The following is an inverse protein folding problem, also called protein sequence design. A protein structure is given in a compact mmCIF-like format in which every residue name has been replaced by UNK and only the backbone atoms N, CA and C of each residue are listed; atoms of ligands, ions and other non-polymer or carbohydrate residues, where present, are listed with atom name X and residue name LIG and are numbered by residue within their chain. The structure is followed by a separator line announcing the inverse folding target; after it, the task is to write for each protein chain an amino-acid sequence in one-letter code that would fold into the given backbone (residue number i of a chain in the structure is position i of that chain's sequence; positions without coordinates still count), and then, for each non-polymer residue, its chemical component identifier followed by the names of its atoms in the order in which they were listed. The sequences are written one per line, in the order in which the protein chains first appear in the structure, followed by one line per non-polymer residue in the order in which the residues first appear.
data_IF_394383635888
#
_entry.id   IF_394383635888
#
_cell.length_a   1.000
_cell.length_b   1.000
_cell.length_c   1.000
_cell.angle_alpha   90.00
_cell.angle_beta   90.00
_cell.angle_gamma   90.00
#
_symmetry.space_group_name_H-M   'P 1'
#
loop_
_entity.id
_entity.type
_entity.pdbx_description
1 polymer ?
#
# COMPACT_ATOMS: atom_id res chain seq x y z
N UNK A 1 5.11 28.20 -21.10
CA UNK A 1 5.95 28.12 -19.99
C UNK A 1 5.89 26.81 -19.29
N UNK A 2 6.84 26.61 -18.65
CA UNK A 2 7.54 25.32 -18.31
C UNK A 2 7.27 25.55 -16.59
N UNK A 3 6.37 24.79 -16.64
CA UNK A 3 5.54 24.32 -15.26
C UNK A 3 6.62 23.39 -14.90
N UNK A 4 7.72 23.28 -13.93
CA UNK A 4 8.96 22.00 -13.61
C UNK A 4 8.07 21.96 -12.20
N UNK A 5 6.78 21.05 -12.30
CA UNK A 5 6.22 20.17 -11.40
C UNK A 5 7.46 19.36 -10.62
N UNK A 6 8.54 19.73 -9.36
CA UNK A 6 8.68 18.76 -9.25
C UNK A 6 8.18 17.72 -8.20
N UNK A 7 9.24 16.31 -8.17
CA UNK A 7 8.82 14.88 -7.91
C UNK A 7 7.83 14.97 -6.96
N UNK A 8 6.67 14.17 -6.63
CA UNK A 8 6.28 14.54 -5.38
C UNK A 8 7.60 13.96 -3.77
N UNK A 9 7.66 14.64 -3.14
CA UNK A 9 8.50 15.31 -1.86
C UNK A 9 7.51 14.30 -0.58
N UNK A 10 7.50 13.18 -0.49
CA UNK A 10 7.11 12.81 1.12
C UNK A 10 7.73 12.93 2.10
N UNK A 11 8.26 14.09 2.38
CA UNK A 11 9.04 15.18 2.60
C UNK A 11 8.53 16.84 3.03
N UNK A 12 7.27 16.96 2.32
CA UNK A 12 6.95 18.10 2.31
C UNK A 12 5.54 18.34 2.67
N UNK A 13 4.63 19.40 2.36
CA UNK A 13 3.21 19.85 2.79
C UNK A 13 2.63 19.20 1.31
N UNK A 14 3.19 17.89 0.37
CA UNK A 14 2.20 17.28 -0.22
C UNK A 14 1.69 16.15 0.65
N UNK A 15 2.00 15.45 1.47
CA UNK A 15 1.53 14.69 2.57
C UNK A 15 0.25 14.88 2.68
N UNK A 16 0.00 15.53 3.18
CA UNK A 16 -1.94 16.38 3.71
C UNK A 16 -2.87 16.38 2.73
N UNK A 17 -2.29 16.74 1.32
CA UNK A 17 -3.14 17.02 0.23
C UNK A 17 -3.12 15.54 0.04
N UNK A 18 -2.32 14.38 -0.32
CA UNK A 18 -2.00 13.02 -0.40
C UNK A 18 -3.06 12.55 0.28
N UNK A 19 -2.84 12.25 1.68
CA UNK A 19 -4.07 11.75 2.33
C UNK A 19 -5.77 12.42 2.21
N UNK A 20 -5.65 13.12 1.99
CA UNK A 20 -7.37 14.15 1.57
C UNK A 20 -7.46 13.59 0.36
N UNK A 21 -6.69 13.86 -0.59
CA UNK A 21 -7.02 13.23 -1.75
C UNK A 21 -7.07 11.67 -2.45
N UNK A 22 -6.26 10.94 -1.69
CA UNK A 22 -6.56 9.54 -2.23
C UNK A 22 -7.20 9.22 -1.89
N UNK A 23 -8.41 9.20 -1.27
CA UNK A 23 -9.37 8.71 -1.20
C UNK A 23 -10.51 8.61 -2.51
N UNK A 24 -10.66 9.76 -2.64
CA UNK A 24 -10.79 10.85 -3.98
C UNK A 24 -10.77 9.66 -4.90
N UNK A 25 -9.26 9.70 -5.49
CA UNK A 25 -8.73 9.07 -6.66
C UNK A 25 -9.02 7.92 -7.20
N UNK A 26 -9.16 6.74 -5.82
CA UNK A 26 -9.45 5.78 -5.89
C UNK A 26 -10.82 4.99 -6.18
N UNK A 27 -11.89 4.39 -6.21
CA UNK A 27 -13.08 3.89 -6.68
C UNK A 27 -13.14 2.62 -5.76
N UNK A 28 -13.87 3.20 -4.66
CA UNK A 28 -13.91 2.25 -3.68
C UNK A 28 -12.31 1.86 -2.68
N UNK A 29 -11.90 2.91 -2.47
CA UNK A 29 -10.65 3.18 -1.76
C UNK A 29 -10.77 2.49 0.00
N UNK A 30 -11.93 2.97 0.65
CA UNK A 30 -12.45 2.07 1.77
C UNK A 30 -12.71 0.61 1.85
N UNK A 31 -13.34 0.54 0.56
CA UNK A 31 -13.96 -0.64 0.35
C UNK A 31 -12.78 -2.07 0.78
N UNK A 32 -11.56 -1.20 -0.15
CA UNK A 32 -10.19 -2.10 -0.89
C UNK A 32 -9.78 -2.35 0.57
N UNK A 33 -9.68 -1.49 1.84
CA UNK A 33 -9.48 -1.46 3.00
C UNK A 33 -10.43 -2.63 3.88
N UNK A 34 -11.38 -2.24 3.51
CA UNK A 34 -12.33 -3.35 4.21
C UNK A 34 -12.15 -4.57 3.82
N UNK A 35 -12.12 -4.91 2.63
CA UNK A 35 -11.62 -6.04 2.41
C UNK A 35 -10.55 -6.91 2.64
N UNK A 36 -9.24 -5.71 2.86
CA UNK A 36 -8.12 -5.84 3.32
C UNK A 36 -7.61 -6.91 5.14
N UNK A 37 -8.91 -5.67 5.95
CA UNK A 37 -8.43 -6.37 7.38
C UNK A 37 -9.58 -7.71 7.50
N UNK A 38 -11.01 -7.83 6.47
CA UNK A 38 -11.66 -9.63 6.66
C UNK A 38 -10.84 -10.54 6.16
N UNK A 39 -9.79 -10.18 5.19
CA UNK A 39 -8.93 -11.30 4.43
C UNK A 39 -7.98 -11.12 5.95
N UNK A 40 -7.27 -10.49 6.39
CA UNK A 40 -6.44 -10.90 7.36
C UNK A 40 -7.09 -11.50 8.65
N UNK A 41 -8.31 -11.44 9.07
CA UNK A 41 -9.53 -11.26 10.09
C UNK A 41 -9.62 -12.51 9.74
N UNK A 42 -10.05 -13.44 9.03
CA UNK A 42 -10.29 -14.59 8.40
C UNK A 42 -8.86 -15.66 8.42
N UNK A 43 -7.94 -15.03 7.96
CA UNK A 43 -6.39 -15.81 8.33
C UNK A 43 -6.23 -16.04 9.53
N UNK A 44 -6.28 -15.49 10.82
CA UNK A 44 -6.24 -15.56 12.11
C UNK A 44 -7.50 -16.17 13.13
N UNK A 45 -8.86 -16.26 12.22
CA UNK A 45 -10.05 -16.78 13.02
C UNK A 45 -9.34 -17.25 14.08
N UNK A 46 -8.65 -18.36 14.74
CA UNK A 46 -8.32 -19.10 15.79
C UNK A 46 -7.19 -18.37 16.30
N UNK A 47 -6.73 -17.19 16.21
CA UNK A 47 -5.62 -16.98 16.94
C UNK A 47 -5.33 -14.73 17.38
N UNK A 48 -5.86 -14.73 18.65
CA UNK A 48 -5.38 -13.66 19.25
C UNK A 48 -4.29 -12.65 19.30
N UNK A 49 -3.39 -13.26 19.61
CA UNK A 49 -1.81 -12.64 19.54
C UNK A 49 -1.08 -12.60 18.17
N UNK A 50 -1.53 -11.63 17.49
CA UNK A 50 -1.11 -11.46 16.37
C UNK A 50 -0.62 -10.29 16.04
N UNK A 51 0.61 -9.98 15.58
CA UNK A 51 1.91 -9.58 15.78
C UNK A 51 1.97 -8.96 13.75
N UNK A 52 1.08 -7.50 13.00
CA UNK A 52 1.39 -7.37 11.74
C UNK A 52 2.08 -6.35 11.19
N UNK A 53 3.07 -6.62 10.31
CA UNK A 53 3.91 -5.35 9.60
C UNK A 53 2.63 -4.70 8.50
N UNK A 54 2.90 -3.93 8.92
CA UNK A 54 2.61 -2.02 7.71
C UNK A 54 3.44 -2.17 7.04
N UNK A 55 3.97 -2.38 5.80
CA UNK A 55 4.94 -1.82 5.16
C UNK A 55 4.69 -0.69 4.22
N UNK A 56 5.36 0.46 4.61
CA UNK A 56 4.96 1.64 3.79
C UNK A 56 3.53 2.31 4.65
N UNK A 57 3.38 2.38 5.83
CA UNK A 57 2.41 2.70 6.63
C UNK A 57 1.98 3.54 6.47
N UNK A 58 2.86 5.19 5.62
CA UNK A 58 2.15 6.30 5.43
C UNK A 58 1.61 7.20 6.61
N UNK A 59 0.15 7.71 6.17
CA UNK A 59 -0.33 8.14 7.61
C UNK A 59 -0.87 7.23 8.57
N UNK A 60 -0.83 5.95 8.69
CA UNK A 60 -1.57 4.88 9.14
C UNK A 60 -2.82 4.68 9.26
N UNK A 61 -3.36 4.82 7.93
CA UNK A 61 -4.66 4.55 7.49
C UNK A 61 -4.89 3.06 8.37
N UNK A 62 -4.27 2.16 7.66
CA UNK A 62 -4.21 0.68 8.00
C UNK A 62 -4.36 0.14 9.19
N UNK A 63 -3.17 0.55 10.14
CA UNK A 63 -2.97 0.68 11.21
C UNK A 63 -4.19 1.06 12.43
N UNK A 64 -4.59 2.35 11.87
CA UNK A 64 -5.91 2.60 13.00
C UNK A 64 -7.17 2.07 12.45
N UNK A 65 -7.41 1.48 11.36
CA UNK A 65 -8.26 0.56 10.70
C UNK A 65 -8.19 -1.14 11.55
N UNK A 66 -7.20 -1.66 11.38
CA UNK A 66 -6.81 -2.67 11.87
C UNK A 66 -6.72 -2.58 13.69
N UNK A 67 -6.44 -1.61 14.32
CA UNK A 67 -6.14 -1.30 15.73
C UNK A 67 -7.46 -1.21 16.15
N UNK A 68 -8.57 -0.49 15.47
CA UNK A 68 -9.89 -0.70 15.96
C UNK A 68 -10.50 -1.47 16.58
N UNK A 69 -10.54 -2.20 15.14
CA UNK A 69 -11.33 -3.43 15.14
C UNK A 69 -10.50 -5.20 15.75
N UNK A 70 -9.41 -5.13 16.00
CA UNK A 70 -9.25 -5.90 16.75
C UNK A 70 -7.97 -5.40 18.02
N UNK A 71 -8.27 -5.97 19.13
CA UNK A 71 -8.24 -5.06 20.25
C UNK A 71 -7.01 -6.17 20.56
N UNK A 72 -6.64 -7.12 20.09
CA UNK A 72 -5.99 -7.72 20.81
C UNK A 72 -4.12 -8.34 19.81
N UNK A 73 -4.23 -7.80 18.68
CA UNK A 73 -3.62 -7.24 17.57
C UNK A 73 -2.18 -6.08 18.03
N UNK A 74 -1.33 -6.68 17.58
CA UNK A 74 -0.16 -5.71 17.96
C UNK A 74 0.14 -5.20 16.24
N UNK A 75 0.62 -4.00 15.96
CA UNK A 75 1.80 -3.18 14.85
C UNK A 75 2.85 -3.28 14.86
N UNK A 76 3.22 -3.45 13.87
CA UNK A 76 4.55 -2.54 13.54
C UNK A 76 4.21 -1.83 12.39
N UNK A 77 4.57 -0.61 12.45
CA UNK A 77 4.39 0.61 11.41
C UNK A 77 5.95 0.50 10.36
N UNK A 78 6.23 0.73 9.25
CA UNK A 78 7.22 1.20 8.86
C UNK A 78 7.20 2.19 7.32
N UNK A 79 7.83 3.39 7.35
CA UNK A 79 7.72 4.09 6.58
C UNK A 79 8.94 4.70 6.73
N UNK A 80 9.73 5.46 5.68
CA UNK A 80 11.17 6.01 5.18
C UNK A 80 10.35 7.50 5.50
N UNK A 81 9.28 7.94 5.80
CA UNK A 81 8.87 9.55 5.02
C UNK A 81 8.64 9.50 6.40
N UNK A 82 9.69 10.60 7.53
CA UNK A 82 9.43 10.71 8.73
C UNK A 82 7.38 11.56 8.99
N UNK A 83 7.13 12.68 7.97
CA UNK A 83 6.13 13.43 8.00
C UNK A 83 4.87 12.69 7.92
N UNK A 84 4.83 11.29 7.36
CA UNK A 84 3.71 10.27 7.50
C UNK A 84 3.71 9.83 8.17
N UNK A 85 5.09 9.03 9.10
CA UNK A 85 4.99 8.70 10.46
C UNK A 85 4.16 9.31 11.24
N UNK A 86 4.41 11.00 11.37
CA UNK A 86 4.23 11.70 12.32
C UNK A 86 2.19 12.35 12.19
N UNK A 87 2.42 11.72 11.09
CA UNK A 87 0.48 12.05 10.78
C UNK A 87 -0.07 10.39 11.53
N UNK A 88 0.95 9.22 11.01
CA UNK A 88 0.45 8.08 11.34
C UNK A 88 0.16 8.14 13.27
N UNK A 89 0.90 9.04 13.82
CA UNK A 89 1.30 8.82 14.98
C UNK A 89 0.09 9.41 15.77
N UNK A 90 -0.46 10.83 15.27
CA UNK A 90 -1.07 11.39 15.64
C UNK A 90 -2.73 10.49 15.50
N UNK A 91 -2.79 9.74 14.26
CA UNK A 91 -3.96 9.00 14.15
C UNK A 91 -3.88 7.61 14.60
N UNK A 92 -2.93 7.40 15.25
CA UNK A 92 -2.66 6.26 16.34
C UNK A 92 -2.97 6.50 17.87
N UNK A 93 -3.04 7.86 18.07
CA UNK A 93 -2.88 8.67 19.13
C UNK A 93 -4.65 8.74 19.44
N UNK A 94 -5.03 9.14 18.24
CA UNK A 94 -6.70 9.69 18.38
C UNK A 94 -7.79 8.54 18.18
N UNK A 95 -6.75 6.97 17.79
CA UNK A 95 -7.82 6.02 17.90
C UNK A 95 -7.68 5.15 19.19
N UNK A 96 -6.54 5.70 20.37
CA UNK A 96 -6.72 4.93 21.50
C UNK A 96 -5.67 4.11 21.32
N UNK A 97 -4.78 3.34 20.24
CA UNK A 97 -4.23 1.95 19.98
C UNK A 97 -2.74 2.19 20.24
N UNK A 98 -2.03 3.33 20.52
CA UNK A 98 -0.33 3.42 21.01
C UNK A 98 0.18 2.53 21.62
N UNK A 99 -0.52 2.01 22.68
CA UNK A 99 0.00 0.75 23.76
C UNK A 99 0.89 -0.56 22.73
N UNK A 100 -0.25 -0.20 21.58
CA UNK A 100 -0.08 -1.70 20.67
C UNK A 100 0.58 -1.76 19.01
N UNK A 101 1.05 -0.15 18.88
CA UNK A 101 1.42 -0.03 17.58
C UNK A 101 3.32 0.36 18.24
N UNK A 102 4.17 0.26 16.65
CA UNK A 102 5.46 0.47 16.74
C UNK A 102 5.54 1.16 15.14
N UNK A 103 6.03 2.38 15.29
CA UNK A 103 5.95 3.07 14.39
C UNK A 103 7.75 3.04 14.57
N UNK A 104 8.52 2.81 13.22
CA UNK A 104 10.03 3.15 12.88
C UNK A 104 9.98 4.07 11.29
N UNK A 105 11.36 5.05 11.51
CA UNK A 105 11.37 5.84 9.98
C UNK A 105 12.43 5.18 9.30
N UNK A 106 12.07 3.82 8.94
CA UNK A 106 13.07 2.75 8.01
C UNK A 106 12.04 2.03 7.06
N UNK A 107 12.78 1.53 6.32
CA UNK A 107 12.67 0.35 5.06
C UNK A 107 12.06 -0.81 5.53
N UNK A 108 11.65 -1.44 5.11
CA UNK A 108 11.37 -2.95 5.13
C UNK A 108 12.99 -3.86 5.41
N UNK A 109 13.58 -3.10 4.67
CA UNK A 109 15.04 -3.82 4.64
C UNK A 109 16.07 -3.96 5.10
N UNK A 110 15.59 -2.25 6.58
CA UNK A 110 16.70 -2.09 7.57
C UNK A 110 15.69 -2.44 8.64
N UNK A 111 14.65 -3.57 8.87
CA UNK A 111 14.41 -4.46 9.82
C UNK A 111 15.19 -5.24 10.14
N UNK A 112 15.27 -5.45 11.50
CA UNK A 112 16.14 -6.82 12.28
C UNK A 112 15.28 -7.89 11.71
N UNK A 113 16.29 -9.01 10.83
CA UNK A 113 15.84 -10.11 10.32
C UNK A 113 15.22 -11.49 11.71
N UNK A 114 15.52 -11.52 12.76
CA UNK A 114 14.97 -12.11 13.98
C UNK A 114 14.24 -11.88 14.53
N UNK A 115 12.77 -10.59 14.22
CA UNK A 115 11.45 -10.19 14.38
C UNK A 115 11.05 -11.08 13.30
N UNK A 116 9.68 -12.07 13.50
CA UNK A 116 8.47 -12.62 12.50
C UNK A 116 7.45 -12.22 12.67
N UNK A 117 6.80 -11.85 11.66
CA UNK A 117 5.61 -10.95 12.28
C UNK A 117 4.41 -12.09 11.64
N UNK A 118 3.17 -12.38 11.70
CA UNK A 118 2.13 -13.23 11.86
C UNK A 118 1.30 -13.00 10.48
N UNK A 119 1.74 -11.50 9.68
CA UNK A 119 1.27 -11.01 8.28
C UNK A 119 1.39 -9.77 7.95
N UNK A 120 1.16 -9.23 6.69
CA UNK A 120 1.94 -8.01 6.01
C UNK A 120 0.63 -7.54 5.30
N UNK A 121 1.05 -6.33 5.13
CA UNK A 121 0.20 -5.36 4.63
C UNK A 121 0.99 -4.26 3.72
N UNK A 122 1.12 -4.38 2.61
CA UNK A 122 1.59 -3.26 1.67
C UNK A 122 0.63 -2.74 1.00
N UNK A 123 0.13 -1.72 1.24
CA UNK A 123 -1.09 -0.83 0.30
C UNK A 123 -0.89 0.40 -0.06
N UNK A 124 -0.68 0.83 -1.40
CA UNK A 124 -0.07 1.15 -2.33
C UNK A 124 1.04 2.17 -2.26
N UNK A 125 1.50 1.19 -2.16
CA UNK A 125 3.66 1.72 -2.10
C UNK A 125 4.21 0.84 -2.88
N UNK A 126 3.86 -0.51 -3.54
CA UNK A 126 4.87 -1.00 -4.56
C UNK A 126 5.14 -0.13 -5.88
N UNK A 127 4.43 0.55 -6.13
CA UNK A 127 4.18 1.29 -7.43
C UNK A 127 5.33 2.45 -6.93
N UNK A 128 5.96 3.12 -6.17
CA UNK A 128 6.68 3.80 -6.14
C UNK A 128 8.05 3.22 -6.14
N UNK A 129 8.62 2.26 -6.20
CA UNK A 129 9.52 1.64 -5.91
C UNK A 129 10.07 1.07 -7.49
N UNK A 130 11.27 1.63 -7.89
CA UNK A 130 11.89 2.39 -9.24
C UNK A 130 12.56 0.93 -9.68
N UNK A 131 11.65 0.07 -10.90
CA UNK A 131 12.74 -0.90 -11.59
C UNK A 131 12.24 -1.90 -10.53
N UNK A 132 12.50 -3.10 -11.66
CA UNK A 132 11.84 -4.41 -11.16
C UNK A 132 12.81 -5.46 -9.99
N UNK A 133 13.62 -4.60 -9.89
CA UNK A 133 14.99 -5.07 -8.51
C UNK A 133 14.41 -4.19 -7.03
N UNK A 134 14.27 -3.22 -7.15
CA UNK A 134 13.89 -2.85 -6.18
C UNK A 134 12.65 -3.41 -5.56
N UNK A 135 11.27 -3.49 -5.97
CA UNK A 135 10.11 -4.40 -6.11
C UNK A 135 10.67 -5.92 -5.66
N UNK A 136 11.40 -6.64 -6.35
CA UNK A 136 12.04 -7.80 -5.75
C UNK A 136 12.75 -7.80 -4.38
N UNK A 137 13.59 -6.91 -4.00
CA UNK A 137 14.50 -6.78 -2.79
C UNK A 137 13.47 -6.42 -1.90
N UNK A 138 12.32 -5.71 -1.93
CA UNK A 138 11.02 -5.26 -0.92
C UNK A 138 10.29 -6.26 -0.98
N UNK A 139 10.02 -7.15 -1.68
CA UNK A 139 9.37 -8.36 -1.71
C UNK A 139 9.74 -9.59 -0.74
N UNK A 140 11.04 -9.91 -1.28
CA UNK A 140 11.92 -10.67 -0.46
C UNK A 140 12.20 -10.52 1.00
N UNK A 141 12.47 -8.97 1.29
CA UNK A 141 12.72 -8.65 2.82
C UNK A 141 11.39 -8.72 3.53
N UNK A 142 9.99 -8.68 2.72
CA UNK A 142 8.92 -8.65 3.40
C UNK A 142 8.69 -10.46 3.70
N UNK A 143 8.72 -11.11 2.61
CA UNK A 143 9.02 -12.73 2.81
C UNK A 143 9.61 -13.25 3.96
N UNK A 144 11.14 -12.82 4.24
CA UNK A 144 12.31 -13.25 5.39
C UNK A 144 11.48 -12.57 6.30
N UNK A 145 10.73 -11.84 6.60
CA UNK A 145 9.89 -11.54 7.84
C UNK A 145 8.76 -11.81 8.49
N UNK A 146 8.13 -12.72 7.49
CA UNK A 146 6.75 -13.30 7.67
C UNK A 146 7.10 -14.72 8.21
N UNK A 147 5.98 -15.42 9.39
CA UNK A 147 6.42 -16.65 9.36
C UNK A 147 5.96 -17.07 7.86
N UNK A 148 5.96 -18.52 7.92
CA UNK A 148 5.58 -19.67 6.92
C UNK A 148 4.55 -19.99 7.28
N UNK A 149 3.78 -19.89 5.79
CA UNK A 149 1.96 -19.95 6.10
C UNK A 149 1.67 -18.49 6.43
N UNK A 150 1.83 -17.23 6.66
CA UNK A 150 1.56 -15.77 6.43
C UNK A 150 1.15 -15.38 5.32
N UNK A 151 -0.08 -14.58 5.99
CA UNK A 151 -0.61 -13.89 4.61
C UNK A 151 -0.01 -12.57 4.09
N UNK A 152 -0.15 -12.28 3.22
CA UNK A 152 0.31 -10.77 2.66
C UNK A 152 -0.86 -9.82 1.56
N UNK A 153 -0.88 -8.65 2.38
CA UNK A 153 -1.88 -7.99 1.42
C UNK A 153 -1.40 -6.87 0.75
N UNK A 154 -1.39 -7.16 -0.23
CA UNK A 154 -0.44 -5.90 -1.30
C UNK A 154 -1.66 -5.05 -2.03
N UNK A 155 -1.69 -4.08 -2.21
CA UNK A 155 -2.45 -3.23 -3.23
C UNK A 155 -1.33 -2.15 -3.64
N UNK A 156 -1.81 -2.21 -5.49
CA UNK A 156 -0.61 -1.29 -6.30
C UNK A 156 -1.52 -0.72 -7.24
N UNK A 157 -0.73 0.07 -7.85
CA UNK A 157 -1.16 0.38 -8.84
C UNK A 157 -0.67 -0.50 -10.14
N UNK A 158 -1.04 -1.24 -10.54
CA UNK A 158 -0.20 -2.59 -12.10
C UNK A 158 -1.10 -2.06 -12.67
N UNK A 159 -0.09 -1.31 -14.05
CA UNK A 159 -0.73 -0.94 -15.44
C UNK A 159 0.60 -1.16 -16.34
N UNK A 160 -0.44 -1.92 -17.22
CA UNK A 160 0.29 -1.80 -18.47
C UNK A 160 -0.11 -0.97 -19.09
N UNK A 161 1.06 0.54 -19.53
CA UNK A 161 1.12 1.40 -20.05
C UNK A 161 0.84 1.27 -21.32
N UNK A 162 1.42 0.16 -21.65
CA UNK A 162 1.55 -0.21 -23.31
C UNK A 162 0.34 -0.85 -23.75
N UNK A 163 -0.97 -0.98 -22.78
CA UNK A 163 -1.64 -1.97 -23.80
C UNK A 163 -2.65 -0.86 -24.06
N UNK A 164 -3.30 -1.42 -25.84
CA UNK A 164 -4.25 -0.38 -26.43
C UNK A 164 -5.61 -0.41 -25.43
N UNK A 165 -5.57 -0.90 -24.18
CA UNK A 165 -6.62 -0.44 -23.07
C UNK A 165 -6.26 0.92 -22.53
N UNK A 166 -5.23 1.33 -22.18
CA UNK A 166 -4.12 2.12 -21.13
C UNK A 166 -5.20 3.48 -21.55
N UNK A 167 -5.43 4.25 -22.79
CA UNK A 167 -6.36 5.33 -22.93
C UNK A 167 -7.20 5.30 -22.38
N UNK A 168 -8.50 4.21 -22.81
CA UNK A 168 -9.81 4.04 -21.80
C UNK A 168 -9.72 3.96 -20.93
N UNK A 169 -9.17 3.24 -20.14
CA UNK A 169 -8.92 2.74 -18.62
C UNK A 169 -8.30 4.67 -17.99
N UNK A 170 -7.24 5.21 -18.31
CA UNK A 170 -7.25 6.53 -18.34
C UNK A 170 -8.16 7.48 -18.71
N UNK A 171 -9.12 7.50 -19.16
CA UNK A 171 -10.22 8.54 -19.90
C UNK A 171 -11.22 8.02 -18.29
N UNK A 172 -11.53 6.74 -18.16
CA UNK A 172 -12.60 6.69 -17.28
C UNK A 172 -12.00 7.09 -15.76
N UNK A 173 -10.83 6.75 -15.65
CA UNK A 173 -10.36 7.06 -14.37
C UNK A 173 -10.42 9.02 -13.92
N UNK A 174 -10.40 9.69 -15.35
CA UNK A 174 -10.36 10.70 -15.16
C UNK A 174 -11.46 11.12 -14.84
N UNK A 175 -12.89 10.53 -15.84
CA UNK A 175 -14.03 10.80 -15.71
C UNK A 175 -14.67 10.98 -14.15
N UNK A 176 -14.07 9.68 -13.34
CA UNK A 176 -14.08 9.38 -12.07
C UNK A 176 -13.55 10.43 -11.56
N UNK A 177 -12.58 11.11 -11.29
CA UNK A 177 -11.62 11.79 -10.05
C UNK A 177 -12.26 13.17 -10.39
N UNK A 178 -12.69 13.70 -11.65
CA UNK A 178 -13.51 14.93 -11.83
C UNK A 178 -14.72 15.05 -11.52
N UNK A 179 -15.74 13.82 -11.79
CA UNK A 179 -16.65 13.58 -10.92
C UNK A 179 -17.19 13.73 -9.58
N UNK A 180 -16.31 13.10 -8.87
CA UNK A 180 -15.92 13.20 -7.17
C UNK A 180 -15.10 14.58 -6.89
N UNK A 181 -15.07 15.48 -8.12
CA UNK A 181 -14.63 16.76 -7.34
C UNK A 181 -13.13 16.96 -7.04
N UNK A 182 -12.23 16.20 -7.73
CA UNK A 182 -10.82 16.30 -8.03
C UNK A 182 -10.49 17.45 -9.09
N UNK A 183 -9.84 18.12 -9.01
CA UNK A 183 -9.28 19.22 -9.91
C UNK A 183 -8.66 18.69 -11.19
N UNK A 184 -9.01 19.08 -12.35
CA UNK A 184 -8.18 19.41 -13.27
C UNK A 184 -6.63 18.63 -13.77
N UNK A 185 -5.71 19.75 -12.46
CA UNK A 185 -4.69 19.85 -12.47
C UNK A 185 -4.17 18.85 -11.63
N UNK A 186 -4.69 18.32 -10.75
CA UNK A 186 -4.48 17.37 -9.89
C UNK A 186 -4.49 16.00 -10.51
N UNK A 187 -5.84 15.95 -11.66
CA UNK A 187 -5.27 14.68 -12.40
C UNK A 187 -4.29 14.46 -13.43
N UNK A 188 -4.41 15.98 -14.05
CA UNK A 188 -2.86 15.94 -14.96
C UNK A 188 -1.58 15.44 -14.21
N UNK A 189 -1.03 16.12 -12.95
CA UNK A 189 -0.74 15.70 -12.27
C UNK A 189 -0.35 13.71 -11.87
N UNK A 190 -1.40 13.58 -11.67
CA UNK A 190 -1.52 12.60 -11.33
C UNK A 190 -1.08 11.12 -12.70
N UNK A 191 -1.83 11.92 -13.34
CA UNK A 191 -1.66 10.87 -15.00
C UNK A 191 0.03 11.18 -15.21
N UNK A 192 0.36 12.56 -15.47
CA UNK A 192 2.34 12.67 -15.42
C UNK A 192 2.62 11.87 -14.77
N UNK A 193 2.52 11.76 -13.45
CA UNK A 193 3.19 10.68 -12.64
C UNK A 193 3.36 9.39 -12.92
N UNK A 194 2.50 8.79 -13.66
CA UNK A 194 2.68 7.27 -14.01
C UNK A 194 3.91 7.29 -14.90
N UNK A 195 4.74 6.24 -15.02
CA UNK A 195 5.67 6.03 -15.42
C UNK A 195 7.13 6.73 -15.08
N UNK A 196 7.06 7.09 -14.58
CA UNK A 196 8.03 8.33 -13.93
C UNK A 196 8.02 8.72 -12.31
N UNK A 197 7.24 9.08 -11.58
CA UNK A 197 7.56 8.87 -10.19
C UNK A 197 7.10 7.85 -9.45
N UNK A 198 5.81 7.24 -9.75
CA UNK A 198 5.50 5.40 -9.71
C UNK A 198 5.81 4.89 -11.40
N UNK A 199 6.38 3.66 -11.26
CA UNK A 199 6.95 2.44 -11.83
C UNK A 199 5.85 1.37 -11.79
N UNK A 200 4.46 1.34 -12.38
CA UNK A 200 3.59 0.74 -12.23
C UNK A 200 4.04 -1.01 -13.20
N UNK A 201 3.91 -2.04 -12.55
CA UNK A 201 3.88 -3.38 -13.18
C UNK A 201 2.25 -3.63 -13.56
N UNK A 202 2.52 -4.35 -14.67
CA UNK A 202 0.94 -5.20 -15.15
C UNK A 202 1.09 -6.19 -14.25
N UNK A 203 -0.61 -6.54 -13.79
CA UNK A 203 -0.65 -7.92 -13.24
C UNK A 203 -0.28 -9.27 -13.53
N UNK A 204 0.20 -9.59 -14.45
CA UNK A 204 1.38 -10.80 -14.73
C UNK A 204 2.32 -10.63 -14.47
N UNK A 205 2.99 -9.35 -14.27
CA UNK A 205 4.33 -9.49 -13.61
C UNK A 205 4.29 -9.13 -12.09
N UNK A 206 3.06 -8.60 -11.57
CA UNK A 206 3.25 -8.69 -10.24
C UNK A 206 2.64 -10.23 -9.56
N UNK A 207 1.74 -10.96 -10.31
CA UNK A 207 1.87 -12.43 -10.36
C UNK A 207 3.09 -13.51 -9.74
N UNK A 208 3.67 -12.92 -10.99
CA UNK A 208 5.10 -13.72 -11.20
C UNK A 208 6.11 -13.18 -10.30
N UNK A 209 6.24 -11.96 -9.76
CA UNK A 209 6.98 -11.41 -9.17
C UNK A 209 6.69 -11.43 -7.83
N UNK A 210 5.59 -11.75 -7.26
CA UNK A 210 5.29 -12.31 -6.14
C UNK A 210 5.22 -14.09 -5.58
N UNK A 211 5.26 -14.79 -6.33
CA UNK A 211 5.75 -16.17 -6.70
C UNK A 211 7.28 -16.34 -6.84
N UNK A 212 8.21 -15.75 -7.09
CA UNK A 212 9.37 -15.75 -7.30
C UNK A 212 9.84 -15.04 -5.76
N UNK A 213 9.57 -14.06 -5.25
CA UNK A 213 9.56 -13.87 -4.05
C UNK A 213 9.26 -14.50 -3.00
N UNK A 214 8.74 -16.05 -3.01
CA UNK A 214 8.22 -16.57 -1.95
C UNK A 214 7.01 -16.72 -1.36
N UNK A 215 5.91 -16.19 -2.61
CA UNK A 215 4.79 -16.17 -2.36
C UNK A 215 3.90 -17.47 -3.00
N UNK A 216 2.86 -17.42 -2.46
CA UNK A 216 1.60 -18.89 -3.02
C UNK A 216 0.49 -18.86 -3.05
N UNK A 217 -0.43 -19.15 -3.33
CA UNK A 217 -1.87 -18.92 -3.92
C UNK A 217 -2.27 -17.55 -3.87
N UNK A 218 -2.03 -16.95 -4.81
CA UNK A 218 -2.17 -15.17 -5.08
C UNK A 218 -3.24 -15.21 -5.68
N UNK A 219 -4.19 -14.55 -5.02
CA UNK A 219 -5.18 -14.23 -5.19
C UNK A 219 -5.80 -12.83 -5.01
N UNK A 220 -6.13 -11.93 -6.71
CA UNK A 220 -6.84 -10.65 -6.54
C UNK A 220 -8.37 -10.66 -6.05
N UNK A 221 -8.36 -9.48 -4.52
CA UNK A 221 -9.67 -9.64 -4.18
C UNK A 221 -9.98 -8.33 -4.37
N UNK A 222 -8.89 -7.32 -4.92
CA UNK A 222 -9.75 -5.97 -5.34
C UNK A 222 -9.53 -5.67 -6.26
N UNK A 223 -10.10 -4.78 -7.71
CA UNK A 223 -9.77 -3.89 -8.87
C UNK A 223 -10.34 -2.98 -9.05
N UNK A 224 -10.12 -1.84 -9.29
CA UNK A 224 -10.40 -0.35 -9.92
C UNK A 224 -9.81 0.20 -10.88
N UNK A 225 -9.71 0.30 -11.97
CA UNK A 225 -8.84 0.77 -12.79
C UNK A 225 -7.81 -0.19 -13.10
N UNK A 226 -6.49 0.55 -13.01
CA UNK A 226 -5.32 0.29 -12.67
C UNK A 226 -4.87 0.09 -11.26
N UNK A 227 -5.63 0.21 -9.99
CA UNK A 227 -5.67 -0.58 -8.76
C UNK A 227 -5.64 -1.71 -8.33
N UNK A 228 -4.92 -2.37 -8.11
CA UNK A 228 -5.58 -4.23 -7.94
C UNK A 228 -4.77 -3.98 -6.39
N UNK A 229 -5.51 -5.18 -5.65
CA UNK A 229 -5.72 -6.00 -4.43
C UNK A 229 -5.12 -6.85 -4.47
N UNK A 230 -4.41 -7.75 -3.91
CA UNK A 230 -3.86 -9.09 -4.00
C UNK A 230 -3.71 -9.61 -2.51
N UNK A 231 -4.19 -10.59 -2.24
CA UNK A 231 -3.71 -11.69 -1.48
C UNK A 231 -2.74 -12.65 -1.18
N UNK A 232 -1.88 -13.60 -0.36
CA UNK A 232 -0.72 -13.92 -0.93
C UNK A 232 -0.33 -14.79 0.26
N UNK A 233 0.22 -15.91 0.34
CA UNK A 233 0.65 -16.67 1.67
C UNK A 233 2.19 -16.82 1.13
N UNK A 234 2.73 -16.59 2.23
CA UNK A 234 4.79 -17.12 3.05
C UNK A 234 4.35 -18.43 2.43
N UNK A 235 5.44 -19.23 1.20
CA UNK A 235 6.07 -20.31 1.43
C UNK A 235 6.58 -20.84 2.99
#
# INVERSE_FOLDING_TARGET
MNHNSSPMSWETADVHRYEQSIALKIPGYSHMHDLMERLLAASFADNNDIHILVAGAGGGKEIALLGSRHTEWTMTGVDPSLPMLQLAEKRVEEAGIGSRVKLQPVTVEELPEDIVYDGATSMLMLHFLQGMEAKRMFLTSLAARLKPGAPLIVAAVNADLRSPAHPIMMQAWKDHMLSVGVLSEEWERFAASLGRESDPICSEEMTQLLTECGFSHITRYFGAFWVEGYYAIRN
#
